data_IF_168215062042
#
_entry.id   IF_168215062042
#
_cell.length_a   1.000
_cell.length_b   1.000
_cell.length_c   1.000
_cell.angle_alpha   90.00
_cell.angle_beta   90.00
_cell.angle_gamma   90.00
#
_symmetry.space_group_name_H-M   'P 1'
#
loop_
_entity.id
_entity.type
_entity.pdbx_description
1 polymer ?
#
# COMPACT_ATOMS: atom_id res chain seq x y z
N UNK A 1 -0.89 3.73 -9.96
CA UNK A 1 -2.21 3.22 -10.59
C UNK A 1 -3.12 3.82 -10.52
N UNK A 2 -3.76 4.13 -11.93
CA UNK A 2 -4.88 5.63 -12.11
C UNK A 2 -6.03 4.80 -11.31
N UNK A 3 -7.04 4.75 -10.97
CA UNK A 3 -8.05 4.42 -10.42
C UNK A 3 -9.23 4.93 -11.85
N UNK A 4 -9.76 3.50 -11.98
CA UNK A 4 -11.25 3.63 -12.89
C UNK A 4 -11.95 4.54 -12.85
N UNK A 5 -13.04 5.67 -13.28
CA UNK A 5 -13.67 6.18 -13.06
C UNK A 5 -15.21 5.62 -12.85
N UNK A 6 -15.21 5.68 -11.33
CA UNK A 6 -16.52 5.09 -11.37
C UNK A 6 -18.12 6.18 -11.79
N UNK A 7 -18.92 5.33 -12.63
CA UNK A 7 -20.07 6.31 -12.56
C UNK A 7 -21.70 5.66 -11.78
N UNK A 8 -22.47 6.73 -11.69
CA UNK A 8 -23.18 6.44 -11.17
C UNK A 8 -24.80 6.48 -11.84
N UNK A 9 -25.56 6.23 -12.06
CA UNK A 9 -26.93 6.83 -13.03
C UNK A 9 -27.57 7.55 -11.95
N UNK A 10 -28.70 8.53 -12.54
CA UNK A 10 -30.17 8.65 -11.73
C UNK A 10 -30.58 9.31 -12.63
N UNK A 11 -31.70 9.22 -12.36
CA UNK A 11 -33.42 9.67 -12.61
C UNK A 11 -34.21 10.55 -12.44
N UNK A 12 -34.54 11.56 -13.03
CA UNK A 12 -35.06 12.42 -12.98
C UNK A 12 -34.64 13.59 -11.95
N UNK A 13 -33.14 13.58 -11.84
CA UNK A 13 -32.36 15.05 -11.83
C UNK A 13 -32.10 16.19 -13.05
N UNK A 14 -32.06 16.96 -13.11
CA UNK A 14 -31.56 17.97 -13.74
C UNK A 14 -30.04 18.28 -13.63
N UNK A 15 -29.54 17.94 -12.40
CA UNK A 15 -28.25 18.49 -12.13
C UNK A 15 -27.66 17.79 -10.83
N UNK A 16 -26.59 18.28 -10.29
CA UNK A 16 -26.15 18.27 -8.84
C UNK A 16 -25.85 19.11 -8.27
N UNK A 17 -26.32 19.28 -6.70
CA UNK A 17 -25.47 20.39 -5.67
C UNK A 17 -24.16 19.76 -5.32
N UNK A 18 -23.67 21.27 -4.54
CA UNK A 18 -22.42 20.38 -4.40
C UNK A 18 -22.21 19.58 -3.36
N UNK A 19 -20.97 18.59 -3.93
CA UNK A 19 -20.77 17.32 -2.72
C UNK A 19 -19.81 17.85 -1.93
N UNK A 20 -20.73 16.80 -0.36
CA UNK A 20 -20.09 17.16 0.72
C UNK A 20 -19.24 14.95 0.94
N UNK A 21 -18.20 15.22 1.90
CA UNK A 21 -17.47 14.17 2.18
C UNK A 21 -17.02 13.35 1.40
N UNK A 22 -16.39 13.91 0.01
CA UNK A 22 -15.45 13.27 -0.81
C UNK A 22 -14.00 13.12 -0.07
N UNK A 23 -13.18 12.42 -0.47
CA UNK A 23 -11.73 12.41 -0.45
C UNK A 23 -11.00 13.59 -1.23
N UNK A 24 -10.23 14.14 -0.58
CA UNK A 24 -9.31 15.27 -1.15
C UNK A 24 -8.80 15.08 -2.59
N UNK A 25 -9.20 15.73 -3.31
CA UNK A 25 -8.69 15.61 -4.80
C UNK A 25 -9.67 15.01 -6.14
N UNK A 26 -10.57 14.46 -5.79
CA UNK A 26 -11.88 13.41 -5.59
C UNK A 26 -12.99 15.08 -6.01
N UNK A 27 -13.26 15.32 -7.55
CA UNK A 27 -14.25 15.91 -8.13
C UNK A 27 -15.31 14.87 -8.26
N UNK A 28 -16.72 15.70 -8.59
CA UNK A 28 -17.90 14.66 -9.35
C UNK A 28 -17.94 15.83 -10.08
N UNK A 29 -18.59 15.00 -11.53
CA UNK A 29 -19.67 16.02 -12.35
C UNK A 29 -20.72 15.06 -12.34
N UNK A 30 -21.72 15.64 -13.72
CA UNK A 30 -22.76 14.93 -13.84
C UNK A 30 -23.43 15.36 -15.16
N UNK A 31 -23.58 14.29 -16.21
CA UNK A 31 -23.95 14.41 -17.57
C UNK A 31 -24.61 13.48 -17.61
N UNK A 32 -25.85 13.92 -18.84
CA UNK A 32 -27.00 12.64 -19.35
C UNK A 32 -27.12 11.66 -17.96
N UNK A 33 -27.47 11.95 -16.95
CA UNK A 33 -28.03 11.52 -15.91
C UNK A 33 -26.58 10.67 -15.39
N UNK A 34 -25.76 10.75 -15.47
CA UNK A 34 -24.53 9.93 -14.74
C UNK A 34 -23.86 10.69 -13.75
N UNK A 35 -23.61 10.37 -13.07
CA UNK A 35 -22.66 11.32 -11.66
C UNK A 35 -21.24 10.53 -12.28
N UNK A 36 -20.14 11.38 -12.59
CA UNK A 36 -18.78 10.49 -12.54
C UNK A 36 -17.66 11.54 -11.69
N UNK A 37 -17.11 10.49 -11.08
CA UNK A 37 -16.00 10.53 -10.22
C UNK A 37 -14.56 10.65 -10.93
N UNK A 38 -14.01 12.03 -10.89
CA UNK A 38 -12.62 11.98 -11.06
C UNK A 38 -11.96 12.60 -10.02
N UNK A 39 -10.44 11.95 -10.16
CA UNK A 39 -9.08 12.33 -9.17
C UNK A 39 -8.51 11.89 -8.44
N UNK A 40 -7.91 11.65 -7.87
CA UNK A 40 -6.71 10.90 -7.34
C UNK A 40 -6.33 11.28 -5.66
N UNK A 41 -7.39 10.69 -4.95
CA UNK A 41 -7.33 10.63 -3.63
C UNK A 41 -6.14 11.18 -2.76
N UNK A 42 -5.51 12.03 -2.27
CA UNK A 42 -4.24 12.03 -1.67
C UNK A 42 -4.41 11.73 -0.19
N UNK A 43 -5.82 11.49 0.45
CA UNK A 43 -5.36 10.83 1.86
C UNK A 43 -6.11 9.38 2.04
N UNK A 44 -5.86 8.58 2.71
CA UNK A 44 -6.41 6.85 2.77
C UNK A 44 -7.61 7.08 3.96
N UNK A 45 -8.75 6.28 3.64
CA UNK A 45 -9.76 6.24 4.54
C UNK A 45 -10.91 5.94 4.18
N UNK A 46 -12.03 6.24 4.73
CA UNK A 46 -13.22 5.50 4.71
C UNK A 46 -13.95 6.94 4.11
N UNK A 47 -14.73 7.31 3.42
CA UNK A 47 -14.90 8.35 2.91
C UNK A 47 -16.47 8.13 2.96
N UNK A 48 -17.49 8.71 3.36
CA UNK A 48 -18.87 8.63 3.25
C UNK A 48 -19.34 9.89 2.73
N UNK A 49 -19.94 9.88 1.09
CA UNK A 49 -20.13 11.16 0.58
C UNK A 49 -21.69 11.24 0.45
N UNK A 50 -22.13 12.50 0.12
CA UNK A 50 -23.27 12.90 -0.01
C UNK A 50 -23.32 14.11 -0.88
N UNK A 51 -24.02 14.06 -2.27
CA UNK A 51 -24.19 14.34 -3.34
C UNK A 51 -25.73 15.04 -3.46
N UNK A 52 -26.27 16.53 -3.44
CA UNK A 52 -27.56 16.62 -3.54
C UNK A 52 -27.56 16.48 -5.03
N UNK A 53 -28.58 15.70 -5.30
CA UNK A 53 -29.34 15.52 -6.78
C UNK A 53 -30.80 17.02 -7.01
N UNK A 54 -30.48 17.65 -7.81
CA UNK A 54 -31.03 19.04 -8.33
C UNK A 54 -32.42 18.23 -9.43
N UNK A 55 -33.49 19.52 -9.76
CA UNK A 55 -34.45 18.94 -10.84
C UNK A 55 -35.33 17.63 -10.23
N UNK A 56 -36.23 17.73 -11.00
CA UNK A 56 -37.87 16.53 -10.26
C UNK A 56 -38.56 16.83 -9.38
N UNK A 57 -39.28 16.18 -8.85
CA UNK A 57 -40.31 16.61 -7.57
C UNK A 57 -39.97 16.15 -6.25
N UNK A 58 -38.66 17.35 -5.58
CA UNK A 58 -38.90 16.83 -4.30
C UNK A 58 -36.89 17.17 -4.33
N UNK A 59 -36.11 16.91 -3.39
CA UNK A 59 -34.98 16.72 -3.13
C UNK A 59 -34.30 15.63 -2.15
N UNK A 60 -33.55 14.53 -3.32
CA UNK A 60 -32.79 13.69 -3.02
C UNK A 60 -31.46 13.77 -2.97
N UNK A 61 -30.45 12.56 -2.73
CA UNK A 61 -29.37 12.70 -2.30
C UNK A 61 -28.65 11.29 -2.96
N UNK A 62 -27.70 11.18 -3.80
CA UNK A 62 -26.95 9.75 -4.32
C UNK A 62 -25.87 10.41 -2.84
N UNK A 63 -26.15 8.81 -2.18
CA UNK A 63 -25.08 8.61 -1.19
C UNK A 63 -24.56 7.53 -1.56
N UNK A 64 -23.19 7.38 -1.10
CA UNK A 64 -21.99 6.32 -1.20
C UNK A 64 -21.02 6.27 -0.13
N UNK A 65 -20.30 5.25 -0.04
CA UNK A 65 -19.21 5.19 0.69
C UNK A 65 -17.58 4.61 -0.62
N UNK A 66 -16.60 5.70 -0.83
CA UNK A 66 -15.19 5.47 -1.25
C UNK A 66 -14.32 5.31 0.21
N UNK A 67 -13.71 3.99 -0.25
CA UNK A 67 -12.97 3.62 0.44
C UNK A 67 -11.37 3.35 0.04
N UNK A 68 -10.39 4.49 0.57
CA UNK A 68 -9.32 4.62 -0.33
C UNK A 68 -8.38 4.17 0.55
N UNK A 69 -7.51 2.54 -0.47
CA UNK A 69 -6.46 2.22 0.46
C UNK A 69 -4.78 2.43 0.21
N UNK A 70 -4.44 3.21 1.53
CA UNK A 70 -3.01 3.15 1.36
C UNK A 70 -2.04 2.27 0.14
N UNK A 71 -1.31 3.16 -0.47
CA UNK A 71 -0.38 2.50 -1.24
C UNK A 71 0.62 1.81 -0.15
N UNK A 72 1.44 0.40 -0.44
CA UNK A 72 2.07 0.01 0.53
C UNK A 72 3.40 0.71 -0.03
N UNK A 73 4.37 0.51 0.71
CA UNK A 73 5.76 1.04 1.03
C UNK A 73 6.46 0.06 1.79
N UNK A 74 7.98 -0.22 1.57
CA UNK A 74 8.52 -0.44 2.33
C UNK A 74 10.30 0.14 2.36
N UNK A 75 10.64 0.45 4.27
CA UNK A 75 12.11 1.16 3.97
C UNK A 75 13.17 0.07 3.35
N UNK A 76 13.95 0.51 2.62
CA UNK A 76 14.84 0.50 2.24
C UNK A 76 16.10 -0.11 3.31
N UNK A 77 16.79 -1.41 3.41
CA UNK A 77 17.14 -1.91 4.63
C UNK A 77 19.12 -1.67 3.76
N UNK A 78 19.29 -0.94 4.01
CA UNK A 78 21.43 -0.52 3.50
C UNK A 78 21.67 -1.80 3.56
N UNK A 79 22.67 -2.33 2.74
CA UNK A 79 23.32 -2.98 2.47
C UNK A 79 24.23 -3.21 3.77
N UNK A 80 24.16 -4.68 4.17
CA UNK A 80 25.20 -4.35 5.59
C UNK A 80 25.73 -6.29 5.56
N UNK A 81 27.34 -5.82 5.63
CA UNK A 81 28.02 -6.70 6.00
C UNK A 81 27.83 -8.05 7.36
N UNK A 82 27.39 -8.94 6.93
CA UNK A 82 27.46 -9.89 8.08
C UNK A 82 27.88 -11.23 8.31
N UNK A 83 27.93 -11.31 9.56
CA UNK A 83 29.99 -12.33 10.16
C UNK A 83 28.85 -13.73 9.95
N UNK A 84 29.33 -14.64 9.69
CA UNK A 84 29.45 -15.93 9.75
C UNK A 84 29.07 -16.60 11.17
N UNK A 85 28.06 -16.88 11.58
CA UNK A 85 27.89 -17.65 12.93
C UNK A 85 27.11 -16.41 13.98
N UNK A 86 27.17 -14.84 13.29
CA UNK A 86 26.57 -14.12 14.21
C UNK A 86 25.13 -14.03 13.97
N UNK A 87 24.68 -14.41 15.33
CA UNK A 87 22.84 -13.52 15.32
C UNK A 87 22.64 -12.25 15.11
N UNK A 88 21.73 -12.19 13.77
CA UNK A 88 21.56 -11.19 13.43
C UNK A 88 19.73 -11.04 13.92
N UNK A 89 19.69 -9.26 13.98
CA UNK A 89 18.78 -8.72 14.11
C UNK A 89 18.14 -8.05 13.58
N UNK A 90 17.14 -7.65 12.45
CA UNK A 90 17.02 -6.29 11.78
C UNK A 90 14.99 -6.47 11.62
N UNK A 91 14.84 -4.67 11.52
CA UNK A 91 13.81 -4.41 11.17
C UNK A 91 13.97 -3.46 9.93
N UNK A 92 12.67 -3.59 9.52
CA UNK A 92 12.60 -2.56 8.15
C UNK A 92 10.80 -2.28 8.36
N UNK A 93 10.71 -0.54 8.33
CA UNK A 93 9.33 -0.47 8.59
C UNK A 93 8.27 -0.45 7.18
N UNK A 94 6.87 -0.72 7.20
CA UNK A 94 6.69 -0.99 6.34
C UNK A 94 5.04 0.30 6.20
N UNK A 95 4.59 0.91 5.39
CA UNK A 95 3.29 1.93 5.25
C UNK A 95 2.32 0.98 4.20
N UNK A 96 1.13 1.20 4.57
CA UNK A 96 0.01 0.49 4.18
C UNK A 96 0.02 -1.33 3.71
N UNK A 97 0.74 -1.16 4.31
CA UNK A 97 0.52 -3.09 4.38
C UNK A 97 0.07 -4.00 5.32
N UNK A 98 -0.97 -4.90 5.26
CA UNK A 98 -1.72 -5.34 6.40
C UNK A 98 -0.89 -6.74 6.72
N UNK A 99 0.06 -7.07 5.62
CA UNK A 99 0.90 -8.21 5.82
C UNK A 99 2.08 -8.48 5.11
N UNK A 100 3.01 -9.53 5.24
CA UNK A 100 3.48 -9.84 3.84
C UNK A 100 3.13 -11.24 3.41
N UNK A 101 3.50 -11.71 2.12
CA UNK A 101 3.39 -12.39 1.03
C UNK A 101 4.84 -13.67 1.89
N UNK A 102 5.43 -14.95 0.89
CA UNK A 102 6.30 -15.56 0.80
C UNK A 102 7.49 -14.98 0.58
N UNK A 103 8.55 -14.59 1.87
CA UNK A 103 9.87 -14.46 1.39
C UNK A 103 10.38 -15.51 0.11
N UNK A 104 11.31 -14.91 -0.24
CA UNK A 104 12.23 -15.75 -1.07
C UNK A 104 13.71 -15.05 -1.10
N UNK A 105 14.40 -15.96 -1.19
CA UNK A 105 16.07 -15.32 -1.75
C UNK A 105 16.79 -14.96 -0.12
N UNK A 106 16.22 -15.58 0.66
CA UNK A 106 16.60 -15.36 2.15
C UNK A 106 18.02 -16.05 2.14
N UNK A 107 18.84 -15.87 3.43
CA UNK A 107 20.11 -16.62 3.09
C UNK A 107 19.59 -17.95 4.41
N UNK A 108 20.04 -19.07 4.66
CA UNK A 108 19.89 -21.05 5.12
C UNK A 108 19.99 -20.14 6.77
N UNK A 109 19.01 -19.90 7.42
CA UNK A 109 18.96 -20.01 9.05
C UNK A 109 18.66 -18.88 9.08
N UNK A 110 18.12 -17.91 8.41
CA UNK A 110 17.79 -16.35 8.23
C UNK A 110 15.89 -16.86 8.42
N UNK A 111 15.09 -16.40 9.08
CA UNK A 111 14.19 -16.09 9.47
C UNK A 111 13.11 -14.65 9.44
N UNK A 112 11.74 -14.61 8.49
CA UNK A 112 11.31 -13.33 8.99
C UNK A 112 10.15 -12.96 9.25
N UNK A 113 9.70 -12.30 10.24
CA UNK A 113 8.71 -11.93 10.81
C UNK A 113 7.86 -10.95 10.36
N UNK A 114 6.45 -10.66 10.60
CA UNK A 114 5.75 -9.10 10.35
C UNK A 114 4.99 -9.28 11.70
N UNK A 115 5.14 -8.37 12.10
CA UNK A 115 4.12 -7.41 13.21
C UNK A 115 3.69 -5.72 13.25
N UNK A 116 2.93 -5.39 13.30
CA UNK A 116 2.52 -4.22 13.68
C UNK A 116 3.74 -2.96 12.49
N UNK A 117 3.79 -3.23 11.54
CA UNK A 117 4.06 -2.50 10.11
C UNK A 117 5.49 -3.41 10.02
N UNK A 118 6.14 -3.88 10.99
CA UNK A 118 7.41 -3.84 10.82
C UNK A 118 7.79 -5.46 10.15
N UNK A 119 9.05 -5.69 9.39
CA UNK A 119 9.53 -6.82 8.90
C UNK A 119 10.25 -6.68 9.71
N UNK A 120 10.76 -8.14 10.89
CA UNK A 120 11.65 -8.42 11.40
C UNK A 120 12.64 -9.28 10.85
N UNK A 121 13.99 -9.42 10.27
CA UNK A 121 14.63 -10.75 9.66
C UNK A 121 15.64 -10.96 11.64
N UNK A 122 15.54 -12.51 11.53
CA UNK A 122 16.24 -12.82 12.95
C UNK A 122 16.99 -14.21 12.62
N UNK A 123 18.35 -14.75 12.75
CA UNK A 123 19.09 -15.46 12.93
C UNK A 123 20.64 -15.54 13.06
N UNK A 124 21.11 -16.75 12.72
CA UNK A 124 22.29 -16.59 12.31
C UNK A 124 22.95 -17.62 10.46
N UNK A 125 22.70 -16.82 10.41
CA UNK A 125 23.06 -17.12 8.48
C UNK A 125 24.66 -18.26 8.68
N UNK A 126 24.18 -19.45 7.99
CA UNK A 126 25.33 -20.11 7.64
C UNK A 126 26.35 -20.60 6.43
N UNK A 127 25.51 -20.18 4.84
CA UNK A 127 26.14 -19.70 3.93
C UNK A 127 26.66 -18.23 3.98
N UNK A 128 27.74 -18.07 2.87
CA UNK A 128 28.24 -16.80 2.11
C UNK A 128 27.88 -16.56 1.05
N UNK A 129 27.93 -15.50 0.68
CA UNK A 129 27.78 -15.04 -0.39
C UNK A 129 26.64 -13.66 -0.33
N UNK A 130 26.38 -13.25 -1.59
CA UNK A 130 25.19 -11.72 -1.75
C UNK A 130 23.91 -12.81 -2.30
N UNK A 131 23.25 -12.10 -1.07
CA UNK A 131 21.44 -13.15 -0.97
C UNK A 131 20.43 -11.82 -1.77
N UNK A 132 20.03 -11.64 -2.57
CA UNK A 132 19.50 -10.61 -2.74
C UNK A 132 17.56 -11.10 -3.11
N UNK A 133 16.79 -10.91 -1.52
CA UNK A 133 16.24 -11.27 -1.30
C UNK A 133 14.47 -10.27 -1.59
N UNK A 134 13.26 -10.95 -1.55
CA UNK A 134 12.16 -10.40 -1.99
C UNK A 134 11.03 -10.93 -0.98
N UNK A 135 10.44 -10.23 -0.53
CA UNK A 135 9.65 -10.01 0.21
C UNK A 135 8.36 -9.08 0.34
N UNK A 136 6.96 -9.93 -0.60
CA UNK A 136 5.74 -8.91 -0.91
C UNK A 136 5.23 -8.52 0.33
N UNK A 137 4.90 -7.47 -0.11
CA UNK A 137 3.94 -6.56 0.82
C UNK A 137 2.54 -7.16 0.22
N UNK A 138 1.45 -7.37 1.42
CA UNK A 138 -0.12 -7.77 1.17
C UNK A 138 -0.79 -6.21 1.31
N UNK A 139 -2.06 -6.66 1.30
CA UNK A 139 -3.46 -5.25 2.10
C UNK A 139 -3.37 -4.24 1.42
N UNK A 140 -2.01 -3.43 0.97
CA UNK A 140 -2.02 -2.05 0.45
C UNK A 140 -2.50 -1.80 -1.10
N UNK A 141 -2.63 -0.78 -1.66
CA UNK A 141 -2.26 -0.67 -3.26
C UNK A 141 -1.03 -0.80 -4.12
N UNK A 142 -0.82 -1.40 -4.75
CA UNK A 142 0.55 -1.58 -5.49
C UNK A 142 1.54 -2.63 -4.82
N UNK A 143 2.41 -3.14 -5.72
CA UNK A 143 2.67 -4.43 -5.69
C UNK A 143 4.38 -4.01 -5.26
N UNK A 144 4.50 -3.89 -4.23
CA UNK A 144 5.94 -3.33 -3.63
C UNK A 144 6.72 -4.51 -2.76
N UNK A 145 7.79 -4.60 -3.49
CA UNK A 145 8.41 -5.97 -2.50
C UNK A 145 9.49 -5.09 -1.75
N UNK A 146 9.97 -5.70 -0.68
CA UNK A 146 11.36 -5.44 0.11
C UNK A 146 12.70 -6.29 -0.60
N UNK A 147 13.18 -5.61 -0.68
CA UNK A 147 14.65 -5.92 -1.00
C UNK A 147 15.63 -4.99 -0.08
N UNK A 148 16.85 -6.28 0.15
CA UNK A 148 18.22 -5.74 0.16
C UNK A 148 19.32 -6.64 -0.14
N UNK A 149 20.28 -6.01 -0.53
CA UNK A 149 21.66 -6.91 -0.28
C UNK A 149 22.75 -7.48 0.89
N UNK A 150 22.55 -8.63 1.07
CA UNK A 150 23.53 -8.64 2.04
C UNK A 150 25.21 -9.13 1.80
N UNK A 151 26.18 -8.77 1.68
CA UNK A 151 27.45 -8.82 1.71
C UNK A 151 27.81 -9.40 2.87
N UNK A 152 28.59 -10.81 2.60
CA UNK A 152 29.77 -11.88 3.59
C UNK A 152 30.86 -11.75 3.37
N UNK A 153 31.90 -11.44 4.20
CA UNK A 153 33.28 -11.83 4.27
C UNK A 153 33.41 -12.42 5.26
N UNK A 154 34.49 -13.85 4.93
CA UNK A 154 35.21 -14.67 6.04
C UNK A 154 35.71 -14.25 7.62
N UNK A 155 35.79 -14.64 8.00
CA UNK A 155 36.38 -14.16 9.34
C UNK A 155 38.04 -14.72 9.47
N UNK A 156 38.42 -14.86 7.88
CA UNK A 156 39.67 -15.56 7.67
C UNK A 156 40.31 -14.24 6.84
N UNK A 157 40.35 -13.04 6.80
CA UNK A 157 40.92 -12.12 6.38
C UNK A 157 41.49 -11.42 7.03
N UNK A 158 41.45 -11.72 8.06
CA UNK A 158 43.08 -10.64 9.29
C UNK A 158 44.20 -10.97 9.44
N UNK A 159 44.93 -11.41 7.83
CA UNK A 159 46.39 -11.84 7.94
C UNK A 159 47.02 -11.18 6.76
#
# INVERSE_FOLDING_TARGET
MEQPSQGQGTTGATGIGTPTGLPADVTVSWASNTITFAGSPSASGTFNYTIPLTGGCGSVNATGTIIVTPNNTAATVSNTTLCIGTTITRSQGTTGATGIGTPTGLPADVTVSWASNTITFAGSPSASGTFNYTIPLTGGCGSVNAQAKCHRYNNRDTK
#
